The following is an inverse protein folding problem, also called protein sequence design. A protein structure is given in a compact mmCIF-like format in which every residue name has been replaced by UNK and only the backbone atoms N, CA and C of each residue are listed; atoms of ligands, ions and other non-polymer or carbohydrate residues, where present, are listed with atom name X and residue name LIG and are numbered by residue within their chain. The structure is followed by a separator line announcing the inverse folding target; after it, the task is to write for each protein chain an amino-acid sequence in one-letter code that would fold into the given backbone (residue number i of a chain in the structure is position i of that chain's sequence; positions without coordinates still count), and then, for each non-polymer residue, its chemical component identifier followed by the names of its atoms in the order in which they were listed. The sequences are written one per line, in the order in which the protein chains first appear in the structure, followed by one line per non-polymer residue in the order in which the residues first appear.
data_IF_368291225346
#
_entry.id   IF_368291225346
#
_cell.length_a   1.000
_cell.length_b   1.000
_cell.length_c   1.000
_cell.angle_alpha   90.00
_cell.angle_beta   90.00
_cell.angle_gamma   90.00
#
_symmetry.space_group_name_H-M   'P 1'
#
loop_
_entity.id
_entity.type
_entity.pdbx_description
1 polymer ?
#
# COMPACT_ATOMS: atom_id res chain seq x y z
N UNK A 1 -45.20 -23.41 11.62
CA UNK A 1 -44.30 -24.02 12.64
C UNK A 1 -43.21 -23.60 11.93
N UNK A 2 -41.92 -23.11 12.14
CA UNK A 2 -41.67 -22.33 12.73
C UNK A 2 -40.40 -21.19 12.38
N UNK A 3 -40.37 -20.06 13.20
CA UNK A 3 -39.49 -19.12 12.99
C UNK A 3 -39.33 -17.77 12.39
N UNK A 4 -39.58 -16.93 12.42
CA UNK A 4 -39.55 -15.06 11.53
C UNK A 4 -38.18 -14.53 11.39
N UNK A 5 -37.51 -14.52 10.64
CA UNK A 5 -37.20 -13.20 10.74
C UNK A 5 -36.20 -12.89 8.98
N UNK A 6 -37.15 -12.10 8.05
CA UNK A 6 -36.54 -11.34 7.23
C UNK A 6 -37.25 -9.73 7.32
N UNK A 7 -36.62 -9.51 8.41
CA UNK A 7 -37.59 -7.73 8.86
C UNK A 7 -36.50 -6.96 9.17
N UNK A 8 -35.53 -7.16 8.23
CA UNK A 8 -34.44 -5.87 8.30
C UNK A 8 -33.66 -6.05 6.77
N UNK A 9 -34.10 -5.24 5.78
CA UNK A 9 -33.30 -4.41 4.69
C UNK A 9 -33.96 -4.15 3.67
N UNK A 10 -33.97 -2.46 3.70
CA UNK A 10 -34.79 -1.67 2.91
C UNK A 10 -34.29 -1.87 1.32
N UNK A 11 -34.93 -3.35 0.97
CA UNK A 11 -34.43 -3.48 -0.23
C UNK A 11 -35.79 -3.40 -1.48
N UNK A 12 -36.12 -2.84 -1.66
CA UNK A 12 -37.17 -2.27 -2.82
C UNK A 12 -36.76 -3.48 -4.03
N UNK A 13 -37.98 -4.66 -3.64
CA UNK A 13 -37.53 -5.75 -5.03
C UNK A 13 -38.37 -4.76 -5.88
N UNK A 14 -37.61 -4.21 -7.29
CA UNK A 14 -38.38 -4.28 -8.68
C UNK A 14 -39.59 -5.85 -8.66
N UNK A 15 -40.67 -5.04 -9.45
CA UNK A 15 -41.72 -5.99 -9.16
C UNK A 15 -41.50 -7.61 -9.71
N UNK A 16 -41.33 -8.53 -9.10
CA UNK A 16 -41.37 -9.53 -9.37
C UNK A 16 -40.28 -10.91 -8.65
N UNK A 17 -39.40 -10.08 -8.30
CA UNK A 17 -38.88 -11.22 -7.72
C UNK A 17 -38.89 -11.83 -6.13
N UNK A 18 -38.84 -13.13 -5.89
CA UNK A 18 -39.23 -13.77 -4.30
C UNK A 18 -38.03 -14.19 -3.76
N UNK A 19 -37.86 -13.57 -2.13
CA UNK A 19 -36.46 -14.52 -2.00
C UNK A 19 -36.16 -16.20 -2.48
N UNK A 20 -35.22 -16.03 -2.52
CA UNK A 20 -34.91 -17.73 -3.43
C UNK A 20 -34.96 -17.58 -5.10
N UNK A 21 -35.28 -17.05 -5.99
CA UNK A 21 -35.02 -17.22 -7.33
C UNK A 21 -33.25 -16.89 -7.21
N UNK A 22 -33.04 -18.12 -8.48
CA UNK A 22 -31.71 -17.54 -8.51
C UNK A 22 -30.82 -16.70 -9.28
N UNK A 23 -31.90 -15.72 -10.27
CA UNK A 23 -31.41 -14.69 -10.22
C UNK A 23 -31.09 -13.63 -9.21
N UNK A 24 -31.62 -14.01 -7.46
CA UNK A 24 -30.86 -12.99 -6.59
C UNK A 24 -30.09 -13.28 -5.91
N UNK A 25 -29.21 -14.02 -6.19
CA UNK A 25 -27.81 -14.47 -5.88
C UNK A 25 -26.95 -13.89 -6.76
N UNK A 26 -27.31 -13.20 -7.68
CA UNK A 26 -26.58 -11.97 -8.49
C UNK A 26 -26.07 -11.03 -7.98
N UNK A 27 -26.90 -10.53 -6.58
CA UNK A 27 -26.80 -9.19 -6.29
C UNK A 27 -25.82 -8.95 -4.99
N UNK A 28 -24.90 -10.52 -4.50
CA UNK A 28 -24.29 -10.64 -3.38
C UNK A 28 -22.71 -11.50 -3.48
N UNK A 29 -22.65 -11.55 -4.95
CA UNK A 29 -21.36 -12.61 -5.47
C UNK A 29 -20.47 -11.21 -5.28
N UNK A 30 -20.76 -9.72 -6.05
CA UNK A 30 -19.63 -8.81 -6.80
C UNK A 30 -18.65 -8.38 -5.42
N UNK A 31 -19.03 -8.23 -4.42
CA UNK A 31 -18.13 -7.68 -3.04
C UNK A 31 -17.29 -8.56 -2.94
N UNK A 32 -17.43 -9.79 -2.67
CA UNK A 32 -16.31 -10.97 -2.07
C UNK A 32 -14.57 -10.49 -3.19
N UNK A 33 -14.91 -10.59 -4.07
CA UNK A 33 -14.03 -10.58 -5.48
C UNK A 33 -13.22 -9.44 -4.91
N UNK A 34 -13.62 -8.82 -5.05
CA UNK A 34 -12.95 -6.89 -4.24
C UNK A 34 -11.70 -6.87 -3.16
N UNK A 35 -11.53 -7.94 -2.45
CA UNK A 35 -11.22 -8.62 -1.02
C UNK A 35 -9.86 -9.20 -1.93
N UNK A 36 -10.44 -10.40 -2.27
CA UNK A 36 -9.55 -11.30 -3.13
C UNK A 36 -8.44 -11.03 -3.72
N UNK A 37 -8.76 -9.39 -4.70
CA UNK A 37 -7.94 -8.91 -5.52
C UNK A 37 -6.71 -7.73 -4.77
N UNK A 38 -7.34 -7.75 -3.51
CA UNK A 38 -6.26 -6.64 -2.84
C UNK A 38 -4.90 -7.49 -2.42
N UNK A 39 -4.43 -6.51 -2.54
CA UNK A 39 -2.23 -6.24 -2.43
C UNK A 39 -2.29 -5.98 -1.34
N UNK A 40 -1.94 -6.83 -0.13
CA UNK A 40 -1.06 -6.54 1.23
C UNK A 40 0.64 -7.32 1.02
N UNK A 41 1.31 -6.52 0.72
CA UNK A 41 2.32 -6.77 0.96
C UNK A 41 3.51 -6.04 1.65
N UNK A 42 4.76 -6.35 2.99
CA UNK A 42 5.65 -6.17 3.47
C UNK A 42 6.82 -6.91 3.64
N UNK A 43 7.89 -5.62 2.89
CA UNK A 43 9.08 -6.40 2.84
C UNK A 43 10.10 -5.66 3.53
N UNK A 44 10.94 -5.95 4.11
CA UNK A 44 11.77 -5.30 4.62
C UNK A 44 13.58 -5.73 4.17
N UNK A 45 14.10 -4.54 4.16
CA UNK A 45 16.01 -5.20 3.12
C UNK A 45 16.75 -4.44 4.08
N UNK A 46 17.90 -4.92 4.66
CA UNK A 46 19.20 -4.03 4.74
C UNK A 46 20.32 -3.60 3.96
N UNK A 47 20.77 -3.13 4.38
CA UNK A 47 21.81 -2.27 2.82
C UNK A 47 23.10 -1.74 3.61
N UNK A 48 24.07 -2.17 2.87
CA UNK A 48 25.01 -1.78 3.43
C UNK A 48 26.30 -1.49 2.24
N UNK A 49 26.19 -0.40 2.00
CA UNK A 49 26.37 0.46 0.40
C UNK A 49 27.84 0.67 0.12
N UNK A 50 28.26 0.38 -0.47
CA UNK A 50 29.90 0.36 -0.43
C UNK A 50 30.46 1.98 -0.70
N UNK A 51 29.94 2.46 -0.88
CA UNK A 51 30.18 4.15 -0.93
C UNK A 51 28.95 4.16 0.23
N UNK A 52 29.67 5.73 1.41
CA UNK A 52 28.45 6.07 2.37
C UNK A 52 27.39 7.21 1.65
N UNK A 53 26.26 6.96 2.13
CA UNK A 53 25.13 7.18 1.98
C UNK A 53 25.36 8.99 2.89
N UNK A 54 24.51 9.99 1.74
CA UNK A 54 24.20 11.37 2.72
C UNK A 54 22.47 11.07 2.74
N UNK A 55 22.30 11.83 4.16
CA UNK A 55 20.59 12.13 4.07
C UNK A 55 19.72 12.60 2.82
N UNK A 56 20.74 13.71 2.37
CA UNK A 56 19.79 13.97 1.09
C UNK A 56 19.88 12.67 -0.23
N UNK A 57 20.82 12.10 -0.20
CA UNK A 57 20.95 10.72 -1.21
C UNK A 57 19.69 9.72 -1.03
N UNK A 58 19.84 8.87 0.36
CA UNK A 58 18.74 8.54 1.03
C UNK A 58 17.49 9.00 0.55
N UNK A 59 17.10 10.35 0.92
CA UNK A 59 16.38 10.54 0.51
C UNK A 59 15.51 10.84 -0.85
N UNK A 60 16.35 11.14 -1.04
CA UNK A 60 15.88 11.07 -2.97
C UNK A 60 15.83 9.77 -3.29
N UNK A 61 16.74 8.80 -2.94
CA UNK A 61 16.22 7.52 -3.20
C UNK A 61 14.95 7.05 -3.04
N UNK A 62 14.82 7.02 -1.63
CA UNK A 62 13.37 6.70 -0.91
C UNK A 62 12.16 7.35 -1.64
N UNK A 63 12.32 8.73 -2.23
CA UNK A 63 11.40 9.17 -2.95
C UNK A 63 11.18 8.81 -4.06
N UNK A 64 11.94 8.31 -4.69
CA UNK A 64 11.82 7.68 -5.85
C UNK A 64 11.41 6.08 -6.29
N UNK A 65 12.07 6.01 -5.20
CA UNK A 65 11.03 4.68 -5.09
C UNK A 65 9.59 4.65 -4.77
N UNK A 66 8.89 5.13 -3.71
CA UNK A 66 7.84 5.73 -3.69
C UNK A 66 6.95 5.84 -4.69
N UNK A 67 7.80 7.27 -5.38
CA UNK A 67 6.79 7.21 -6.89
C UNK A 67 6.89 6.14 -7.97
N UNK A 68 8.12 5.75 -8.12
CA UNK A 68 7.48 4.35 -9.15
C UNK A 68 6.86 3.07 -8.46
N UNK A 69 6.99 3.03 -7.25
CA UNK A 69 5.57 2.03 -6.50
C UNK A 69 3.89 3.09 -6.90
N UNK A 70 4.19 4.34 -6.76
CA UNK A 70 2.86 4.52 -7.15
C UNK A 70 2.45 4.62 -8.08
N UNK A 71 3.34 4.36 -9.05
CA UNK A 71 3.19 4.33 -11.01
C UNK A 71 2.57 2.92 -11.23
N UNK A 72 3.01 1.93 -10.36
CA UNK A 72 3.06 0.87 -10.61
C UNK A 72 1.71 0.11 -9.92
N UNK A 73 1.02 0.69 -8.96
CA UNK A 73 -0.54 0.43 -8.27
C UNK A 73 -1.38 1.13 -7.78
N UNK A 74 -1.09 2.75 -8.74
CA UNK A 74 -2.19 3.82 -9.27
C UNK A 74 -2.93 3.65 -10.67
N UNK A 75 -4.30 3.67 -9.96
CA UNK A 75 -5.45 4.17 -10.85
C UNK A 75 -6.03 5.06 -11.12
N UNK A 76 -5.50 6.10 -12.33
CA UNK A 76 -6.25 7.63 -12.50
C UNK A 76 -5.45 8.56 -11.70
N UNK A 77 -4.13 7.95 -11.03
CA UNK A 77 -3.66 8.46 -10.13
C UNK A 77 -3.70 8.72 -8.86
N UNK A 78 -4.64 7.39 -8.31
CA UNK A 78 -5.11 7.54 -7.30
C UNK A 78 -4.48 6.46 -6.67
N UNK A 79 -4.19 5.87 -5.43
CA UNK A 79 -3.67 4.20 -4.89
C UNK A 79 -5.13 4.09 -3.98
N UNK A 80 -5.68 3.23 -4.53
CA UNK A 80 -6.70 2.77 -3.89
C UNK A 80 -6.33 1.53 -2.55
N UNK A 81 -5.57 2.41 -1.84
CA UNK A 81 -4.99 2.19 -0.65
C UNK A 81 -4.50 3.32 0.11
N UNK A 82 -2.90 2.45 0.32
CA UNK A 82 -1.67 3.64 0.75
C UNK A 82 -0.50 2.65 0.63
N UNK A 83 0.66 3.63 0.31
CA UNK A 83 1.94 2.91 0.47
C UNK A 83 2.49 3.47 1.54
N UNK A 84 3.39 3.20 2.14
CA UNK A 84 3.98 3.36 3.28
C UNK A 84 5.15 2.55 3.54
N UNK A 85 6.07 3.39 4.20
CA UNK A 85 7.76 3.07 4.25
C UNK A 85 8.45 3.32 5.52
N UNK A 86 9.67 2.99 5.59
CA UNK A 86 10.93 3.85 6.59
C UNK A 86 11.95 3.06 6.51
N UNK A 87 12.87 4.17 6.35
CA UNK A 87 14.29 3.80 6.17
C UNK A 87 14.98 4.31 7.52
N UNK A 88 15.56 3.30 8.26
CA UNK A 88 15.73 3.47 9.85
C UNK A 88 17.34 3.28 9.42
N UNK A 89 18.17 4.06 10.32
CA UNK A 89 19.37 4.38 10.55
C UNK A 89 19.71 4.10 12.01
N UNK A 90 21.04 3.99 12.60
CA UNK A 90 21.18 4.03 14.21
C UNK A 90 20.74 5.50 14.90
N UNK A 91 21.06 6.78 14.24
CA UNK A 91 20.59 7.73 14.89
C UNK A 91 19.39 8.38 14.32
N UNK A 92 18.63 7.75 13.37
CA UNK A 92 17.55 8.19 13.08
C UNK A 92 16.49 7.85 11.72
N UNK A 93 15.66 8.20 10.76
CA UNK A 93 14.96 7.76 9.85
C UNK A 93 14.27 8.58 8.50
N UNK A 94 13.66 7.96 7.68
CA UNK A 94 12.77 8.87 7.19
C UNK A 94 12.03 7.92 7.04
N UNK A 95 10.02 8.18 7.30
CA UNK A 95 9.07 7.62 7.20
C UNK A 95 7.98 8.59 5.51
N UNK A 96 7.75 7.17 5.01
CA UNK A 96 7.39 7.83 3.15
C UNK A 96 5.94 7.14 3.52
N UNK A 97 4.90 8.35 2.85
CA UNK A 97 3.86 8.06 3.22
C UNK A 97 3.28 8.28 1.60
N UNK A 98 2.13 7.67 0.46
CA UNK A 98 1.60 7.87 -0.74
C UNK A 98 0.59 7.58 -1.01
N UNK A 99 -0.97 8.53 -0.81
CA UNK A 99 -2.25 7.68 -1.39
C UNK A 99 -2.23 8.09 -2.89
N UNK A 100 -1.56 8.89 -3.32
CA UNK A 100 -2.04 9.62 -4.96
C UNK A 100 -0.15 9.88 -5.31
N UNK A 101 -0.38 9.10 -6.95
CA UNK A 101 0.83 8.99 -7.64
C UNK A 101 1.34 10.66 -7.83
N UNK A 102 2.71 10.71 -7.86
CA UNK A 102 3.48 11.65 -7.69
C UNK A 102 3.57 12.86 -6.79
N UNK A 103 3.09 12.19 -5.69
CA UNK A 103 3.33 13.09 -3.92
C UNK A 103 3.68 11.99 -3.28
N UNK A 104 4.76 12.27 -2.71
CA UNK A 104 5.28 11.83 -1.53
C UNK A 104 5.50 12.17 -0.37
N UNK A 105 4.54 12.00 0.64
CA UNK A 105 4.79 12.83 1.87
C UNK A 105 6.27 11.82 2.54
N UNK A 106 6.84 12.69 3.23
CA UNK A 106 8.43 12.69 3.93
C UNK A 106 8.26 13.17 4.78
N UNK A 107 8.63 12.34 6.47
CA UNK A 107 8.98 12.74 7.39
C UNK A 107 10.04 12.75 8.38
N UNK A 108 10.53 13.31 8.55
CA UNK A 108 12.12 12.89 9.61
C UNK A 108 11.95 12.59 10.88
N UNK A 109 12.50 11.29 10.81
CA UNK A 109 12.83 10.85 12.32
C UNK A 109 14.20 10.89 12.76
N UNK A 110 13.90 11.10 14.77
CA UNK A 110 15.00 11.06 15.76
C UNK A 110 15.77 12.01 15.10
N UNK A 111 17.53 11.90 15.05
CA UNK A 111 18.45 12.64 14.59
C UNK A 111 18.55 12.90 13.43
N UNK A 112 17.63 12.54 12.18
CA UNK A 112 17.77 12.43 10.85
C UNK A 112 18.86 13.46 10.07
N UNK A 113 18.52 14.96 10.46
CA UNK A 113 19.23 16.19 10.18
C UNK A 113 20.51 16.64 10.62
N UNK A 114 20.98 15.46 11.32
CA UNK A 114 22.36 15.36 12.62
C UNK A 114 23.00 14.80 11.94
N UNK A 115 22.84 13.49 11.42
CA UNK A 115 23.65 12.86 11.11
C UNK A 115 24.56 12.83 9.50
N UNK A 116 25.87 12.60 9.61
CA UNK A 116 26.91 12.37 8.89
C UNK A 116 26.68 11.40 7.04
N UNK A 117 27.78 10.69 7.30
CA UNK A 117 27.88 9.56 6.23
C UNK A 117 26.81 8.83 6.92
N UNK A 118 26.14 7.51 5.67
CA UNK A 118 25.60 6.64 6.64
C UNK A 118 25.99 5.51 5.65
N UNK A 119 26.45 4.43 6.87
CA UNK A 119 27.15 2.89 5.87
C UNK A 119 26.28 1.99 6.31
N UNK A 120 25.57 2.09 6.72
CA UNK A 120 24.29 0.76 7.38
C UNK A 120 22.43 1.46 7.77
N UNK A 121 21.97 1.12 6.85
CA UNK A 121 20.59 1.35 6.90
C UNK A 121 19.45 0.12 6.62
N UNK A 122 18.02 0.55 7.04
CA UNK A 122 17.08 -1.05 6.82
C UNK A 122 15.51 0.05 5.89
N UNK A 123 15.41 -0.54 4.86
CA UNK A 123 14.29 0.11 4.45
C UNK A 123 12.82 -0.83 4.77
N UNK A 124 11.67 -0.40 4.97
CA UNK A 124 10.83 -1.51 5.66
C UNK A 124 9.88 -0.67 4.32
N UNK A 125 8.80 -1.45 3.34
CA UNK A 125 7.95 -0.34 2.54
C UNK A 125 6.78 -1.55 2.92
N UNK A 126 5.61 -1.20 3.34
CA UNK A 126 4.44 -2.02 2.93
C UNK A 126 3.76 -1.18 1.60
N UNK A 127 3.14 -2.04 1.33
CA UNK A 127 1.85 -1.80 -0.11
C UNK A 127 0.22 -2.41 0.74
N UNK A 128 -0.72 -1.07 0.43
CA UNK A 128 -1.64 -1.80 0.89
C UNK A 128 -2.77 -1.31 -0.15
N UNK A 129 -3.45 -1.77 -1.11
CA UNK A 129 -3.95 -1.62 -2.12
C UNK A 129 -5.53 -2.55 -2.61
N UNK A 130 -6.46 -2.00 -3.05
CA UNK A 130 -7.38 -2.68 -3.06
C UNK A 130 -7.62 -2.88 -4.82
N UNK A 131 -6.50 -2.79 -5.30
CA UNK A 131 -6.36 -3.80 -7.01
C UNK A 131 -5.14 -4.22 -6.77
N UNK A 132 -4.99 -5.15 -7.49
CA UNK A 132 -4.23 -6.39 -7.81
C UNK A 132 -2.75 -5.68 -8.59
N UNK A 133 -1.88 -6.00 -8.02
CA UNK A 133 -0.64 -5.53 -8.66
C UNK A 133 0.69 -6.32 -8.54
N UNK A 134 1.08 -6.81 -9.84
CA UNK A 134 2.39 -8.01 -9.75
C UNK A 134 3.72 -7.03 -9.38
N UNK A 135 4.10 -6.51 -8.21
CA UNK A 135 4.71 -6.03 -7.27
C UNK A 135 5.90 -7.14 -6.67
N UNK A 136 6.84 -7.06 -7.13
CA UNK A 136 7.74 -7.92 -6.58
C UNK A 136 8.98 -7.25 -5.62
N UNK A 137 9.51 -8.20 -4.38
CA UNK A 137 10.67 -7.48 -3.82
C UNK A 137 11.97 -6.54 -4.67
N UNK A 138 12.32 -6.84 -5.59
CA UNK A 138 13.11 -6.39 -6.63
C UNK A 138 12.83 -5.04 -6.67
N UNK A 139 11.29 -4.63 -7.19
CA UNK A 139 10.66 -3.73 -7.90
C UNK A 139 11.01 -2.66 -6.53
N UNK A 140 10.46 -3.27 -5.40
CA UNK A 140 10.87 -2.28 -4.17
C UNK A 140 12.02 -1.72 -4.14
N UNK A 141 13.33 -2.64 -3.90
CA UNK A 141 14.08 -2.47 -3.87
C UNK A 141 15.34 -1.91 -4.50
N UNK A 142 14.95 -1.65 -6.18
CA UNK A 142 15.75 -1.51 -7.09
C UNK A 142 16.56 -0.43 -7.11
N UNK A 143 16.29 0.90 -6.65
CA UNK A 143 16.84 2.24 -6.35
C UNK A 143 17.55 2.01 -4.86
N UNK A 144 17.72 0.87 -3.90
CA UNK A 144 18.44 1.36 -2.60
C UNK A 144 19.18 0.44 -2.66
N UNK A 145 19.87 -0.58 -3.65
CA UNK A 145 21.09 -0.71 -4.21
C UNK A 145 22.37 0.10 -4.17
#
# INVERSE_FOLDING_TARGET
CGDPDCTDHRHHHHVGQKCGDPDCAVCHDEHEDLINDSLVISHTRSFSPGRAETTDSLREKGIKTFLRLGDLVSFEGVVAGHIKGVIRTEGGGLAFSLTRAGVVDVTELGGWKGLGEIRAYTMTVNVMTLLHADITEEDIFALMA
#
